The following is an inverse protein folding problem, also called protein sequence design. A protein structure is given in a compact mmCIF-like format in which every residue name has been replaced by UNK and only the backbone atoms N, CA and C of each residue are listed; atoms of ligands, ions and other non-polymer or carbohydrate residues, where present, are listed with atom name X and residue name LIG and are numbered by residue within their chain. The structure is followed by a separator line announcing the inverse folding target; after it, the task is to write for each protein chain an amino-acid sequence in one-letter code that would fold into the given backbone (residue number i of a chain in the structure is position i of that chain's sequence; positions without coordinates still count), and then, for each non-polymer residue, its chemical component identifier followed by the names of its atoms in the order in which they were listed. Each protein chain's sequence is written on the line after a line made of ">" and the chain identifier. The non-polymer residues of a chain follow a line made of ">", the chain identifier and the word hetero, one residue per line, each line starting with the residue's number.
data_IF_839223679614
#
_entry.id   IF_839223679614
#
_cell.length_a   1.000
_cell.length_b   1.000
_cell.length_c   1.000
_cell.angle_alpha   90.00
_cell.angle_beta   90.00
_cell.angle_gamma   90.00
#
_symmetry.space_group_name_H-M   'P 1'
#
loop_
_entity.id
_entity.type
_entity.pdbx_description
1 polymer ?
#
# COMPACT_ATOMS: atom_id res chain seq x y z
N UNK A 1 -25.15 -17.94 -12.11
CA UNK A 1 -25.08 -19.22 -12.12
C UNK A 1 -23.81 -19.85 -12.59
N UNK A 2 -23.00 -19.66 -13.46
CA UNK A 2 -21.69 -19.87 -14.33
C UNK A 2 -21.13 -19.55 -13.19
N UNK A 3 -20.64 -18.10 -13.09
CA UNK A 3 -19.70 -17.56 -12.47
C UNK A 3 -19.69 -17.74 -10.90
N UNK A 4 -20.98 -17.66 -10.09
CA UNK A 4 -21.01 -18.29 -8.75
C UNK A 4 -20.20 -19.59 -8.82
N UNK A 5 -20.51 -20.46 -9.85
CA UNK A 5 -19.98 -21.92 -9.55
C UNK A 5 -18.63 -21.63 -9.60
N UNK A 6 -18.06 -20.85 -10.45
CA UNK A 6 -16.38 -20.35 -10.60
C UNK A 6 -15.86 -19.98 -9.48
N UNK A 7 -16.41 -19.13 -8.63
CA UNK A 7 -15.99 -18.58 -7.43
C UNK A 7 -16.36 -18.99 -6.18
N UNK A 8 -17.25 -20.13 -6.06
CA UNK A 8 -17.18 -21.04 -4.89
C UNK A 8 -16.18 -22.12 -5.51
N UNK A 9 -16.00 -22.86 -6.41
CA UNK A 9 -15.02 -23.53 -6.88
C UNK A 9 -13.41 -23.07 -6.66
N UNK A 10 -13.08 -21.72 -7.14
CA UNK A 10 -11.91 -21.01 -6.97
C UNK A 10 -11.59 -21.08 -5.11
N UNK A 11 -12.76 -20.64 -4.44
CA UNK A 11 -12.44 -20.27 -3.05
C UNK A 11 -12.67 -22.22 -2.22
N UNK A 12 -13.46 -22.65 -3.02
CA UNK A 12 -12.93 -23.75 -2.59
C UNK A 12 -11.51 -24.63 -2.51
N UNK A 13 -10.86 -24.83 -3.49
CA UNK A 13 -9.59 -24.89 -4.04
C UNK A 13 -8.41 -24.28 -3.15
N UNK A 14 -8.80 -23.21 -2.13
CA UNK A 14 -7.70 -22.72 -1.35
C UNK A 14 -6.54 -21.64 -2.54
N UNK A 15 -6.37 -20.65 -3.23
CA UNK A 15 -6.44 -20.00 -3.14
C UNK A 15 -5.03 -19.89 -3.90
N UNK A 16 -4.26 -21.12 -4.73
CA UNK A 16 -3.07 -21.01 -5.40
C UNK A 16 -2.84 -20.01 -6.45
N UNK A 17 -4.19 -20.45 -7.10
CA UNK A 17 -4.17 -19.07 -8.27
C UNK A 17 -3.56 -17.69 -7.44
N UNK A 18 -4.28 -17.16 -6.72
CA UNK A 18 -3.98 -15.95 -5.71
C UNK A 18 -2.42 -15.54 -5.17
N UNK A 19 -1.28 -16.81 -5.40
CA UNK A 19 -0.31 -16.88 -5.18
C UNK A 19 0.78 -16.67 -6.55
N UNK A 20 -0.27 -16.84 -7.63
CA UNK A 20 0.52 -17.09 -9.16
C UNK A 20 0.53 -15.77 -9.94
N UNK A 21 -0.43 -14.87 -9.25
CA UNK A 21 -0.26 -13.62 -10.01
C UNK A 21 -1.39 -12.61 -8.96
N UNK A 22 -1.01 -12.61 -8.16
CA UNK A 22 -2.04 -11.15 -7.11
C UNK A 22 -2.72 -10.34 -7.45
N UNK A 23 -1.84 -9.64 -8.01
CA UNK A 23 -2.05 -7.93 -8.79
C UNK A 23 -3.31 -8.24 -10.12
N UNK A 24 -2.70 -9.25 -10.78
CA UNK A 24 -3.59 -9.82 -12.25
C UNK A 24 -5.77 -10.07 -11.53
N UNK A 25 -5.03 -10.91 -10.69
CA UNK A 25 -6.39 -11.79 -10.03
C UNK A 25 -7.62 -10.35 -8.84
N UNK A 26 -6.42 -9.87 -8.76
CA UNK A 26 -7.37 -8.68 -7.74
C UNK A 26 -7.84 -7.51 -8.75
N UNK A 27 -7.32 -7.04 -10.19
CA UNK A 27 -7.93 -6.30 -11.02
C UNK A 27 -8.58 -7.20 -11.85
N UNK A 28 -8.91 -7.83 -12.46
CA UNK A 28 -10.19 -9.16 -12.46
C UNK A 28 -11.42 -9.06 -11.84
N UNK A 29 -11.28 -9.24 -10.40
CA UNK A 29 -12.35 -9.16 -9.30
C UNK A 29 -12.99 -7.56 -9.08
N UNK A 30 -11.59 -6.82 -9.52
CA UNK A 30 -12.55 -5.39 -9.08
C UNK A 30 -12.81 -5.14 -10.52
N UNK A 31 -12.72 -5.26 -11.97
CA UNK A 31 -13.32 -4.92 -13.11
C UNK A 31 -14.45 -5.50 -13.34
N UNK A 32 -15.57 -6.78 -12.83
CA UNK A 32 -16.56 -7.98 -12.48
C UNK A 32 -17.32 -7.55 -11.34
N UNK A 33 -18.46 -6.72 -10.74
CA UNK A 33 -19.37 -6.70 -9.76
C UNK A 33 -19.60 -8.44 -9.58
N UNK A 34 -19.81 -9.30 -10.39
CA UNK A 34 -20.31 -10.42 -10.24
C UNK A 34 -19.01 -11.48 -9.82
N UNK A 35 -17.73 -10.88 -9.01
CA UNK A 35 -16.67 -11.37 -8.54
C UNK A 35 -16.90 -10.72 -7.11
N UNK A 36 -18.18 -10.12 -6.83
CA UNK A 36 -17.41 -9.55 -5.00
C UNK A 36 -17.21 -10.63 -4.04
N UNK A 37 -17.51 -12.16 -3.50
CA UNK A 37 -17.37 -13.21 -3.30
C UNK A 37 -15.98 -13.26 -3.43
N UNK A 38 -15.20 -13.78 -4.43
CA UNK A 38 -13.76 -13.67 -4.85
C UNK A 38 -12.96 -12.49 -4.47
N UNK A 39 -13.29 -11.48 -4.70
CA UNK A 39 -12.57 -10.05 -4.38
C UNK A 39 -12.51 -9.56 -3.06
N UNK A 40 -13.88 -10.31 -2.13
CA UNK A 40 -13.69 -10.30 -0.64
C UNK A 40 -12.85 -11.42 0.07
N UNK A 41 -12.93 -12.71 -0.63
CA UNK A 41 -11.99 -13.83 -0.03
C UNK A 41 -10.22 -13.11 -0.37
N UNK A 42 -10.72 -12.56 -1.99
CA UNK A 42 -9.16 -12.24 -2.26
C UNK A 42 -8.08 -11.47 -1.10
N UNK A 43 -9.24 -10.24 -0.77
CA UNK A 43 -8.77 -9.13 0.17
C UNK A 43 -8.62 -9.56 1.48
N UNK A 44 -9.13 -10.44 1.83
CA UNK A 44 -9.27 -11.22 3.30
C UNK A 44 -7.92 -12.23 3.21
N UNK A 45 -7.52 -12.76 2.39
CA UNK A 45 -6.32 -13.32 1.94
C UNK A 45 -4.75 -12.89 1.94
N UNK A 46 -5.34 -11.68 1.30
CA UNK A 46 -3.85 -10.65 1.36
C UNK A 46 -4.12 -10.45 2.83
N UNK A 47 -4.68 -9.62 3.21
CA UNK A 47 -4.89 -8.78 4.63
C UNK A 47 -4.44 -10.03 5.87
N UNK A 48 -4.30 -11.31 5.59
CA UNK A 48 -4.28 -12.32 6.55
C UNK A 48 -2.43 -12.65 6.12
N UNK A 49 -2.41 -12.36 5.23
CA UNK A 49 -1.32 -12.74 4.70
C UNK A 49 -0.50 -11.78 3.43
N UNK A 50 0.09 -10.02 4.20
CA UNK A 50 -0.11 -9.30 2.90
C UNK A 50 0.94 -9.57 2.07
N UNK A 51 2.31 -10.71 1.74
CA UNK A 51 3.61 -10.77 1.39
C UNK A 51 3.33 -11.56 -0.05
N UNK A 52 1.66 -12.19 -0.04
CA UNK A 52 1.12 -12.74 -1.07
C UNK A 52 1.35 -11.49 -2.25
N UNK A 53 0.76 -10.63 -2.37
CA UNK A 53 0.80 -9.10 -2.95
C UNK A 53 2.08 -8.13 -3.12
N UNK A 54 2.43 -7.76 -1.78
CA UNK A 54 3.35 -7.11 -1.78
C UNK A 54 5.31 -7.36 -2.01
N UNK A 55 5.50 -8.85 -1.78
CA UNK A 55 6.43 -9.69 -2.33
C UNK A 55 6.40 -9.58 -3.81
N UNK A 56 5.29 -9.59 -4.82
CA UNK A 56 5.29 -9.57 -5.96
C UNK A 56 5.38 -8.31 -6.74
N UNK A 57 5.99 -8.16 -7.85
CA UNK A 57 6.17 -6.68 -8.78
C UNK A 57 4.67 -6.27 -9.35
N UNK A 58 3.63 -7.39 -9.32
CA UNK A 58 2.28 -7.12 -9.60
C UNK A 58 1.98 -5.54 -8.80
N UNK A 59 2.28 -5.91 -7.29
CA UNK A 59 1.10 -4.60 -7.12
C UNK A 59 1.56 -3.38 -7.28
N UNK A 60 2.59 -2.97 -7.66
CA UNK A 60 3.22 -1.91 -8.58
C UNK A 60 2.41 -1.29 -9.54
N UNK A 61 1.55 -2.04 -10.11
CA UNK A 61 0.71 -1.88 -11.51
C UNK A 61 -0.67 -1.69 -10.68
N UNK A 62 -0.93 -2.26 -9.76
CA UNK A 62 -2.28 -1.50 -9.05
C UNK A 62 -3.36 -0.46 -9.32
N UNK A 63 -4.41 -0.08 -9.22
CA UNK A 63 -4.79 0.97 -9.39
C UNK A 63 -5.11 1.44 -7.63
N UNK A 64 -5.25 2.24 -7.86
CA UNK A 64 -5.83 3.14 -6.48
C UNK A 64 -6.68 2.98 -5.89
N UNK A 65 -7.77 2.61 -6.13
CA UNK A 65 -8.87 2.23 -5.51
C UNK A 65 -8.56 0.79 -4.99
N UNK A 66 -7.77 -0.33 -5.97
CA UNK A 66 -7.89 -1.43 -4.86
C UNK A 66 -6.49 -1.12 -3.61
N UNK A 67 -5.72 -0.21 -3.87
CA UNK A 67 -4.54 -0.08 -2.93
C UNK A 67 -5.78 0.81 -1.68
N UNK A 68 -6.10 1.73 -1.59
CA UNK A 68 -6.77 2.32 -0.64
C UNK A 68 -8.21 1.14 0.42
N UNK A 69 -8.69 0.34 -0.53
CA UNK A 69 -9.29 -0.65 -0.27
C UNK A 69 -9.01 -1.74 0.89
N UNK A 70 -7.06 -2.01 0.37
CA UNK A 70 -6.56 -2.69 1.26
C UNK A 70 -5.85 -2.30 2.91
N UNK A 71 -5.49 -0.79 2.21
CA UNK A 71 -5.47 0.04 3.35
C UNK A 71 -6.61 0.05 4.42
N UNK A 72 -7.80 0.53 4.22
CA UNK A 72 -9.03 0.40 4.95
C UNK A 72 -9.40 -0.55 5.80
N UNK A 73 -8.67 -1.78 5.44
CA UNK A 73 -9.01 -2.77 6.19
C UNK A 73 -7.94 -2.84 7.64
N UNK A 74 -8.69 -3.20 8.67
CA UNK A 74 -8.43 -2.65 9.89
C UNK A 74 -7.69 -4.40 10.06
N UNK A 75 -7.78 -5.53 9.09
CA UNK A 75 -7.17 -7.00 9.43
C UNK A 75 -6.08 -7.05 8.46
N UNK A 76 -5.44 -5.93 7.86
CA UNK A 76 -4.23 -6.14 6.68
C UNK A 76 -2.85 -6.01 8.00
N UNK A 77 -2.39 -7.85 8.24
CA UNK A 77 -1.18 -7.95 9.24
C UNK A 77 0.15 -7.47 8.61
N UNK A 78 -0.08 -5.82 8.38
CA UNK A 78 1.44 -5.43 8.24
C UNK A 78 1.95 -3.74 8.81
N UNK A 79 3.13 -4.23 9.04
CA UNK A 79 3.44 -2.85 10.39
C UNK A 79 3.40 -1.32 9.44
N UNK A 80 2.71 -0.05 10.14
CA UNK A 80 2.16 0.74 9.41
C UNK A 80 3.42 1.10 8.64
N UNK A 81 4.83 0.86 9.08
CA UNK A 81 6.10 1.43 8.02
C UNK A 81 6.48 1.28 7.36
N UNK A 82 6.01 -0.30 6.70
CA UNK A 82 5.99 -0.78 5.84
C UNK A 82 5.08 -0.87 4.61
N UNK A 83 4.09 -0.97 5.57
CA UNK A 83 2.41 0.08 4.54
C UNK A 83 2.93 1.38 3.84
N UNK A 84 3.71 2.03 4.78
CA UNK A 84 4.50 3.29 4.75
C UNK A 84 5.39 3.48 3.14
N UNK A 85 5.90 1.89 3.40
CA UNK A 85 7.45 2.33 2.06
C UNK A 85 6.49 1.54 1.17
N UNK A 86 5.66 0.88 0.86
CA UNK A 86 4.98 -0.02 0.04
C UNK A 86 4.18 1.00 -0.88
N UNK A 87 3.38 1.92 -0.12
CA UNK A 87 2.93 3.08 -0.37
C UNK A 87 3.85 3.68 -1.31
N UNK A 88 4.80 4.23 -1.13
CA UNK A 88 6.02 5.36 -1.41
C UNK A 88 6.50 4.44 -3.07
N UNK A 89 6.48 3.21 -2.29
CA UNK A 89 7.55 2.62 -4.20
C UNK A 89 6.09 1.84 -5.10
N UNK A 90 5.05 2.29 -4.69
CA UNK A 90 3.72 2.04 -5.54
C UNK A 90 3.50 3.82 -6.18
N UNK A 91 3.68 4.78 -5.79
CA UNK A 91 3.41 6.23 -6.05
C UNK A 91 4.52 6.62 -6.51
N UNK A 92 5.76 5.89 -6.30
CA UNK A 92 7.13 6.27 -7.80
C UNK A 92 6.74 5.52 -8.60
N UNK A 93 6.34 4.20 -8.86
CA UNK A 93 6.15 3.44 -9.71
C UNK A 93 4.87 4.20 -10.90
N UNK A 94 4.11 4.69 -10.10
CA UNK A 94 2.76 5.18 -11.28
C UNK A 94 3.39 6.31 -11.85
N UNK A 95 4.53 6.95 -11.39
CA UNK A 95 4.63 8.45 -11.65
C UNK A 95 6.22 8.28 -13.11
N UNK A 96 6.55 6.97 -12.91
CA UNK A 96 7.83 7.01 -13.03
C UNK A 96 7.72 5.98 -15.00
N UNK A 97 7.77 6.79 -15.90
CA UNK A 97 8.33 6.53 -16.70
C UNK A 97 9.38 5.05 -17.01
N UNK A 98 10.44 5.16 -16.21
CA UNK A 98 11.48 4.38 -15.49
C UNK A 98 11.79 3.11 -14.80
N UNK A 99 10.54 3.31 -14.00
CA UNK A 99 10.65 2.84 -12.85
C UNK A 99 10.43 0.62 -13.55
N UNK A 100 11.55 0.33 -13.55
CA UNK A 100 11.61 -1.29 -13.94
C UNK A 100 11.83 -2.09 -12.59
N UNK A 101 11.16 -3.52 -12.64
CA UNK A 101 10.84 -4.15 -11.52
C UNK A 101 12.40 -4.79 -10.99
N UNK A 102 13.10 -4.11 -11.33
CA UNK A 102 14.68 -4.33 -11.03
C UNK A 102 15.00 -3.45 -10.03
N UNK A 103 14.47 -2.18 -9.65
CA UNK A 103 14.60 -1.28 -9.05
C UNK A 103 13.64 -1.58 -7.63
N UNK A 104 12.67 -2.22 -7.85
CA UNK A 104 12.04 -2.50 -6.50
C UNK A 104 12.96 -2.78 -5.37
N UNK A 105 12.90 -1.54 -4.32
CA UNK A 105 14.02 -1.35 -3.34
C UNK A 105 12.75 -1.00 -2.08
N UNK A 106 12.57 -1.35 -1.07
CA UNK A 106 11.98 -1.14 -0.02
C UNK A 106 12.96 0.13 0.82
N UNK A 107 14.28 0.06 0.38
CA UNK A 107 15.27 0.64 1.27
C UNK A 107 14.38 2.67 1.05
N UNK A 108 14.55 2.98 1.93
CA UNK A 108 14.71 4.20 1.78
C UNK A 108 15.67 5.29 0.92
N UNK A 109 17.13 4.87 1.50
CA UNK A 109 17.74 5.47 0.92
C UNK A 109 17.99 5.52 -0.90
N UNK A 110 17.34 4.36 -1.74
CA UNK A 110 17.27 4.26 -3.04
C UNK A 110 16.19 5.13 -3.42
N UNK A 111 14.76 5.05 -2.24
CA UNK A 111 13.40 5.67 -2.92
C UNK A 111 13.81 6.99 -2.68
N UNK A 112 14.57 7.82 -2.32
CA UNK A 112 14.97 9.07 -2.13
C UNK A 112 16.10 9.69 -3.58
N UNK A 113 16.61 8.42 -3.93
CA UNK A 113 17.71 9.34 -5.18
C UNK A 113 16.25 8.88 -6.72
N UNK A 114 15.60 7.74 -6.39
CA UNK A 114 14.22 7.81 -7.48
C UNK A 114 13.34 8.98 -7.21
N UNK A 115 13.37 10.15 -6.38
CA UNK A 115 12.51 11.14 -5.78
C UNK A 115 13.20 12.25 -6.91
N UNK A 116 14.47 12.49 -6.82
CA UNK A 116 15.11 13.67 -7.76
C UNK A 116 14.61 13.50 -9.39
N UNK A 117 13.87 12.32 -9.96
CA UNK A 117 14.00 12.39 -11.59
C UNK A 117 12.17 12.41 -11.29
N UNK A 118 11.12 12.51 -9.91
CA UNK A 118 9.71 12.50 -9.73
C UNK A 118 9.37 13.86 -9.61
N UNK A 119 8.19 14.53 -10.24
CA UNK A 119 7.34 15.36 -9.76
C UNK A 119 6.94 15.50 -8.29
N UNK A 120 7.47 16.08 -7.42
CA UNK A 120 7.13 15.86 -6.13
C UNK A 120 5.41 16.26 -5.72
N UNK A 121 4.89 17.76 -6.55
CA UNK A 121 3.49 17.57 -6.70
C UNK A 121 3.01 16.54 -7.01
N UNK A 122 2.96 16.21 -8.22
CA UNK A 122 2.44 14.71 -8.32
C UNK A 122 2.23 13.80 -7.41
N UNK A 123 3.24 13.20 -7.21
CA UNK A 123 3.33 12.40 -6.10
C UNK A 123 2.22 12.53 -4.79
N UNK A 124 2.75 13.83 -3.90
CA UNK A 124 1.74 14.35 -3.14
C UNK A 124 0.11 14.22 -3.28
N UNK A 125 0.04 14.71 -4.65
CA UNK A 125 -1.53 14.51 -4.88
C UNK A 125 -1.81 12.87 -5.10
N UNK A 126 -1.32 12.39 -5.29
CA UNK A 126 -1.73 11.10 -5.62
C UNK A 126 -1.57 10.53 -4.44
N UNK A 127 -0.52 10.21 -3.21
CA UNK A 127 -0.83 9.89 -2.26
C UNK A 127 -1.72 10.73 -0.89
N UNK A 128 -2.16 11.56 -1.26
CA UNK A 128 -2.40 12.29 -0.29
C UNK A 128 -3.96 11.81 0.70
N UNK A 129 -4.69 10.98 -0.01
CA UNK A 129 -5.29 10.40 0.39
C UNK A 129 -5.17 9.08 1.10
N UNK A 130 -4.02 8.38 0.83
CA UNK A 130 -3.71 7.11 1.11
C UNK A 130 -2.74 7.32 2.80
N UNK A 131 -1.84 8.88 2.61
CA UNK A 131 -1.61 9.21 4.13
C UNK A 131 -2.38 8.91 5.27
N UNK A 132 -3.29 9.50 5.12
CA UNK A 132 -4.21 9.27 6.22
C UNK A 132 -4.62 7.82 6.56
N UNK A 133 -4.65 7.12 5.99
CA UNK A 133 -4.80 5.65 6.35
C UNK A 133 -4.04 4.61 7.50
N UNK A 134 -2.73 5.39 7.02
CA UNK A 134 -1.39 4.75 7.90
C UNK A 134 -1.47 5.62 9.50
N UNK A 135 -1.52 4.64 10.08
CA UNK A 135 -1.65 4.70 12.00
C UNK A 135 -0.02 5.11 12.32
N UNK A 136 0.28 6.38 11.92
CA UNK A 136 1.36 7.00 12.25
C UNK A 136 1.99 6.68 13.70
N UNK A 137 1.21 6.92 14.57
CA UNK A 137 1.21 7.00 16.18
C UNK A 137 1.93 4.96 16.75
N UNK A 138 1.63 4.31 16.01
CA UNK A 138 1.88 2.67 15.92
C UNK A 138 2.99 2.53 15.67
N UNK A 139 3.97 3.27 14.58
CA UNK A 139 5.34 3.44 13.90
C UNK A 139 6.44 3.95 15.10
N UNK A 140 7.18 3.00 15.79
CA UNK A 140 8.01 3.82 16.30
C UNK A 140 9.25 4.93 16.04
N UNK A 141 9.14 5.57 17.23
CA UNK A 141 9.54 7.27 16.64
C UNK A 141 10.75 7.04 15.90
N UNK A 142 11.85 6.18 16.35
CA UNK A 142 12.80 6.19 15.65
C UNK A 142 13.07 5.93 14.03
N UNK A 143 12.07 4.79 14.21
CA UNK A 143 11.74 4.05 12.88
C UNK A 143 10.65 5.62 11.94
N UNK A 144 9.84 6.52 12.48
CA UNK A 144 9.25 7.37 11.72
C UNK A 144 10.40 8.73 11.66
N UNK A 145 11.06 8.89 12.50
CA UNK A 145 12.39 10.00 12.04
C UNK A 145 13.12 9.22 10.73
N UNK A 146 13.53 7.85 10.83
CA UNK A 146 14.43 7.77 9.71
C UNK A 146 13.85 7.29 8.23
N UNK A 147 12.60 6.89 8.21
CA UNK A 147 12.15 6.66 7.30
C UNK A 147 10.69 7.48 6.76
N UNK A 148 10.16 8.49 7.65
CA UNK A 148 9.21 9.23 7.19
C UNK A 148 9.67 10.29 7.25
N UNK A 149 9.94 11.16 7.88
CA UNK A 149 10.65 12.72 8.02
C UNK A 149 11.55 13.18 6.49
N UNK A 150 12.72 12.20 5.98
CA UNK A 150 13.13 12.26 4.84
C UNK A 150 12.33 12.66 4.03
N UNK A 151 11.05 12.51 3.61
CA UNK A 151 9.97 12.95 2.59
C UNK A 151 8.77 13.91 3.30
N UNK A 152 9.52 14.27 4.71
CA UNK A 152 7.98 15.54 4.50
C UNK A 152 7.50 16.41 3.23
N UNK A 153 8.00 16.42 2.85
CA UNK A 153 7.29 17.44 1.38
C UNK A 153 5.98 17.06 0.59
N UNK A 154 5.92 15.81 0.93
CA UNK A 154 4.71 14.87 0.71
C UNK A 154 3.54 14.98 1.96
N UNK A 155 3.88 15.54 2.82
CA UNK A 155 2.88 15.95 3.66
C UNK A 155 2.29 17.24 4.09
N UNK A 156 0.93 17.33 4.29
CA UNK A 156 0.10 18.67 5.10
C UNK A 156 1.24 18.82 5.93
N UNK A 157 1.84 20.57 6.23
CA UNK A 157 2.67 21.37 7.27
C UNK A 157 1.89 20.72 8.57
N UNK A 158 1.01 20.89 9.00
CA UNK A 158 -0.16 20.87 10.03
C UNK A 158 0.18 19.60 10.53
N UNK A 159 -0.35 18.20 9.70
CA UNK A 159 -0.19 17.12 9.87
C UNK A 159 1.07 16.55 10.53
N UNK A 160 1.96 16.93 9.42
CA UNK A 160 3.51 16.39 9.94
C UNK A 160 4.22 16.49 11.39
N UNK A 161 3.97 18.07 11.93
CA UNK A 161 4.39 18.52 13.11
C UNK A 161 3.40 17.90 14.40
N UNK A 162 2.01 17.70 14.15
CA UNK A 162 1.36 17.14 14.98
C UNK A 162 1.55 15.89 15.41
N UNK A 163 1.81 14.95 13.90
CA UNK A 163 2.46 13.54 14.37
C UNK A 163 3.94 13.58 15.49
N UNK A 164 5.32 14.44 14.73
CA UNK A 164 6.01 14.88 15.35
C UNK A 164 5.85 15.01 16.59
N UNK A 165 4.96 16.14 16.98
CA UNK A 165 4.42 16.71 18.36
C UNK A 165 4.57 15.08 19.39
N UNK A 166 3.19 14.47 19.18
CA UNK A 166 2.58 13.30 19.67
C UNK A 166 3.96 12.02 19.74
N UNK A 167 5.01 12.19 18.72
CA UNK A 167 6.01 11.50 19.15
C UNK A 167 7.03 11.81 20.24
N UNK A 168 7.34 12.92 20.11
CA UNK A 168 8.15 14.06 21.07
C UNK A 168 7.70 13.66 22.64
N UNK A 169 6.35 14.12 22.78
CA UNK A 169 5.37 14.25 23.92
C UNK A 169 4.42 13.29 23.62
N UNK A 170 4.38 11.59 24.00
CA UNK A 170 3.39 10.95 23.80
C UNK A 170 2.06 11.67 25.34
N UNK A 171 2.12 12.62 26.18
CA UNK A 171 1.61 12.77 27.37
C UNK A 171 0.93 14.12 26.64
N UNK A 172 1.17 14.65 25.67
CA UNK A 172 0.15 16.10 25.55
C UNK A 172 -0.75 15.58 24.37
N UNK A 173 -2.68 15.87 25.38
CA UNK A 173 -3.26 15.20 24.46
C UNK A 173 -3.76 16.42 24.02
N UNK A 174 -3.05 17.69 23.01
CA UNK A 174 -3.54 18.74 22.42
C UNK A 174 -4.70 18.53 21.35
#
# INVERSE_FOLDING_TARGET
>A
RLLDRVNDYLISKHAEFLKKDPGQILQITFKYESCSKLRDYCLKTISESPEILFSSPDFLSLDKSIFLLLLERDELKMENIDIWKYMLTWGVAQLSNTFTINHVSHDISRLKDLLQNIDIFSLKNLLQDLIPLIKWLEIPSAAFWKNVVPFKELFPEDLLWAIIGCHLDPTDES
#
